data_IF_559473216211
#
_entry.id   IF_559473216211
#
_cell.length_a   1.000
_cell.length_b   1.000
_cell.length_c   1.000
_cell.angle_alpha   90.00
_cell.angle_beta   90.00
_cell.angle_gamma   90.00
#
_symmetry.space_group_name_H-M   'P 1'
#
loop_
_entity.id
_entity.type
_entity.pdbx_description
1 polymer ?
#
# COMPACT_ATOMS: atom_id res chain seq x y z
N UNK A 1 -5.66 16.72 12.40
CA UNK A 1 -5.74 15.57 13.22
C UNK A 1 -4.84 14.61 12.24
N UNK A 2 -3.68 13.68 12.26
CA UNK A 2 -2.82 13.67 11.79
C UNK A 2 -3.48 12.28 10.75
N UNK A 3 -3.22 12.84 9.67
CA UNK A 3 -3.20 12.01 8.18
C UNK A 3 -2.55 11.23 7.48
N UNK A 4 -1.60 10.96 8.46
CA UNK A 4 -0.19 10.01 7.69
C UNK A 4 -0.44 8.70 8.44
N UNK A 5 -0.29 7.91 7.35
CA UNK A 5 -0.81 5.99 8.03
C UNK A 5 0.52 5.98 8.85
N UNK A 6 -0.19 6.14 9.62
CA UNK A 6 1.05 5.25 11.68
C UNK A 6 1.29 3.43 11.45
N UNK A 7 0.23 3.05 10.34
CA UNK A 7 0.41 1.56 10.34
C UNK A 7 0.45 1.12 9.02
N UNK A 8 1.12 0.25 8.89
CA UNK A 8 0.80 -1.14 7.76
C UNK A 8 -0.62 -0.71 6.94
N UNK A 9 -1.34 -1.60 7.85
CA UNK A 9 -2.54 -1.84 7.01
C UNK A 9 -3.54 -0.23 6.70
N UNK A 10 -2.73 0.72 7.50
CA UNK A 10 -3.32 2.13 6.74
C UNK A 10 -2.74 2.32 5.67
N UNK A 11 -1.33 2.47 6.04
CA UNK A 11 -0.28 2.68 4.88
C UNK A 11 -0.91 2.10 3.16
N UNK A 12 -1.42 0.92 2.93
CA UNK A 12 -1.57 0.06 2.03
C UNK A 12 -2.99 0.37 1.86
N UNK A 13 -4.03 0.78 2.40
CA UNK A 13 -5.12 1.41 2.39
C UNK A 13 -5.78 2.68 1.90
N UNK A 14 -4.36 3.65 2.35
CA UNK A 14 -4.32 5.25 1.74
C UNK A 14 -3.34 4.67 0.67
N UNK A 15 -2.28 3.99 0.42
CA UNK A 15 -1.83 3.89 -1.47
C UNK A 15 -2.80 3.79 -2.52
N UNK A 16 -4.01 2.32 -1.71
CA UNK A 16 -4.52 1.79 -2.46
C UNK A 16 -5.49 3.33 -2.80
N UNK A 17 -6.24 4.03 -1.67
CA UNK A 17 -7.30 5.38 -2.14
C UNK A 17 -6.65 6.05 -2.94
N UNK A 18 -5.34 6.52 -2.88
CA UNK A 18 -4.72 7.80 -3.76
C UNK A 18 -4.64 7.51 -4.87
N UNK A 19 -4.43 5.81 -5.07
CA UNK A 19 -4.34 5.29 -6.68
C UNK A 19 -5.89 5.10 -7.67
N UNK A 20 -6.56 5.50 -6.90
CA UNK A 20 -7.72 5.23 -7.36
C UNK A 20 -8.76 3.61 -7.82
N UNK A 21 -7.57 2.93 -7.09
CA UNK A 21 -7.72 1.17 -7.75
C UNK A 21 -8.76 0.69 -6.32
N UNK A 22 -9.05 -0.50 -6.85
CA UNK A 22 -9.49 -1.53 -6.18
C UNK A 22 -8.56 -2.59 -5.65
N UNK A 23 -8.82 -3.45 -4.36
CA UNK A 23 -7.90 -4.03 -3.50
C UNK A 23 -7.14 -5.28 -4.97
N UNK A 24 -8.14 -5.84 -5.80
CA UNK A 24 -8.01 -6.87 -6.63
C UNK A 24 -7.04 -6.10 -7.36
N UNK A 25 -7.12 -5.14 -7.93
CA UNK A 25 -5.79 -4.12 -8.77
C UNK A 25 -4.69 -4.13 -8.31
N UNK A 26 -4.60 -3.30 -6.60
CA UNK A 26 -3.52 -3.39 -5.81
C UNK A 26 -2.72 -4.75 -6.00
N UNK A 27 -3.30 -5.93 -5.74
CA UNK A 27 -3.49 -6.90 -5.66
C UNK A 27 -2.34 -7.57 -7.32
N UNK A 28 -3.13 -7.31 -8.00
CA UNK A 28 -2.50 -7.92 -9.26
C UNK A 28 -1.05 -6.82 -9.78
N UNK A 29 -1.32 -5.64 -9.18
CA UNK A 29 0.01 -4.96 -9.35
C UNK A 29 1.31 -5.26 -8.62
N UNK A 30 1.02 -6.19 -7.36
CA UNK A 30 2.01 -6.51 -6.37
C UNK A 30 1.95 -7.99 -6.50
N UNK A 31 1.94 -8.74 -7.23
CA UNK A 31 1.62 -9.98 -7.60
C UNK A 31 1.72 -10.71 -6.35
N UNK A 32 0.01 -10.18 -5.98
CA UNK A 32 -0.30 -11.04 -4.80
C UNK A 32 -1.94 -11.58 -4.95
N UNK A 33 -2.25 -12.37 -3.90
CA UNK A 33 -3.89 -12.54 -4.14
C UNK A 33 -4.96 -11.48 -3.45
N UNK A 34 -6.06 -10.87 -4.12
CA UNK A 34 -6.56 -10.15 -3.38
C UNK A 34 -6.91 -10.74 -1.94
N UNK A 35 -7.13 -11.69 -1.52
CA UNK A 35 -7.04 -12.21 -0.17
C UNK A 35 -6.20 -11.87 0.78
N UNK A 36 -4.21 -11.54 0.28
CA UNK A 36 -3.48 -10.79 0.99
C UNK A 36 -3.54 -9.72 1.08
N UNK A 37 -4.52 -8.76 0.31
CA UNK A 37 -4.25 -7.29 0.23
C UNK A 37 -5.87 -7.20 1.00
N UNK A 38 -6.83 -7.95 1.11
CA UNK A 38 -8.16 -7.83 2.42
C UNK A 38 -6.90 -8.48 3.93
N UNK A 39 -6.51 -8.52 3.85
CA UNK A 39 -5.67 -9.18 5.30
C UNK A 39 -5.01 -8.33 5.78
N UNK A 40 -4.12 -7.21 4.66
CA UNK A 40 -3.32 -6.72 5.19
C UNK A 40 -4.29 -5.13 5.48
N UNK A 41 -4.97 -4.59 4.93
CA UNK A 41 -5.74 -2.93 5.01
C UNK A 41 -7.11 -3.79 6.32
N UNK A 42 -6.49 -4.84 6.76
CA UNK A 42 -7.89 -4.67 7.99
C UNK A 42 -6.79 -5.62 8.71
N UNK A 43 -5.27 -5.46 8.73
CA UNK A 43 -4.60 -6.13 9.92
C UNK A 43 -4.61 -7.16 10.71
N UNK A 44 -4.78 -8.15 9.51
CA UNK A 44 -4.81 -9.47 10.14
C UNK A 44 -3.89 -10.24 9.47
N UNK A 45 -2.64 -9.90 8.83
CA UNK A 45 -1.42 -10.87 8.61
C UNK A 45 -0.82 -9.59 8.46
N UNK A 46 0.74 -9.35 8.69
CA UNK A 46 1.61 -8.60 8.38
C UNK A 46 2.24 -9.12 7.10
N UNK A 47 2.88 -8.62 6.08
CA UNK A 47 3.65 -9.26 4.77
C UNK A 47 4.81 -9.33 5.64
N UNK A 48 5.28 -10.95 4.94
CA UNK A 48 6.88 -11.10 5.05
C UNK A 48 8.09 -10.55 4.02
N UNK A 49 9.13 -10.39 4.64
CA UNK A 49 9.77 -9.44 4.12
C UNK A 49 9.89 -8.68 2.70
N UNK A 50 9.57 -10.06 1.87
CA UNK A 50 9.73 -10.45 0.27
C UNK A 50 8.22 -9.16 0.05
N UNK A 51 7.10 -9.44 0.53
CA UNK A 51 5.97 -8.58 -0.20
C UNK A 51 6.13 -7.66 0.53
N UNK A 52 6.97 -7.29 2.00
CA UNK A 52 6.63 -5.46 2.20
C UNK A 52 8.02 -5.18 1.29
N UNK A 53 8.90 -5.22 0.78
CA UNK A 53 9.90 -4.99 0.07
C UNK A 53 9.21 -4.56 -1.37
N UNK A 54 8.60 -5.64 -2.20
CA UNK A 54 7.74 -5.23 -2.91
C UNK A 54 6.45 -4.38 -2.99
N UNK A 55 6.11 -4.39 -1.77
CA UNK A 55 5.24 -3.40 -1.35
C UNK A 55 5.54 -1.64 -1.73
N UNK A 56 6.96 -1.84 -0.73
CA UNK A 56 7.55 -0.69 -0.62
C UNK A 56 8.55 0.00 -2.11
N UNK A 57 8.95 -0.56 -3.17
CA UNK A 57 9.48 -0.63 -4.32
C UNK A 57 8.32 -0.01 -5.03
N UNK A 58 7.25 -0.59 -4.95
CA UNK A 58 5.77 -0.08 -5.45
C UNK A 58 5.53 1.24 -5.62
N UNK A 59 5.28 1.67 -4.24
CA UNK A 59 5.35 2.94 -3.63
C UNK A 59 6.30 3.74 -4.40
N UNK A 60 7.60 3.97 -3.88
CA UNK A 60 8.36 4.48 -4.63
C UNK A 60 7.70 4.79 -5.89
N UNK A 61 7.79 3.69 -6.91
CA UNK A 61 7.56 4.10 -8.49
C UNK A 61 6.47 4.67 -8.83
N UNK A 62 5.69 4.54 -7.74
CA UNK A 62 4.23 5.16 -7.97
C UNK A 62 3.91 6.87 -7.59
N UNK A 63 5.27 7.36 -6.30
CA UNK A 63 5.81 8.71 -6.37
C UNK A 63 6.12 9.33 -7.42
N UNK A 64 7.48 8.04 -7.69
CA UNK A 64 8.48 8.47 -9.30
C UNK A 64 7.53 9.00 -10.26
N UNK A 65 6.66 8.41 -10.34
CA UNK A 65 5.11 8.76 -11.38
C UNK A 65 4.11 10.09 -10.93
N UNK A 66 4.41 10.60 -9.53
CA UNK A 66 3.74 11.73 -9.70
C UNK A 66 2.13 11.00 -8.95
N UNK A 67 2.08 9.66 -9.03
CA UNK A 67 0.62 9.60 -8.66
C UNK A 67 0.34 8.76 -7.17
N UNK A 68 1.33 8.63 -6.28
CA UNK A 68 1.34 8.79 -5.00
C UNK A 68 2.08 9.71 -4.13
N UNK A 69 1.47 10.42 -3.45
CA UNK A 69 1.91 12.00 -2.89
C UNK A 69 2.16 11.02 -0.74
N UNK A 70 3.13 10.35 -1.28
CA UNK A 70 3.64 9.75 0.18
C UNK A 70 4.59 10.97 1.19
N UNK A 71 4.69 12.01 1.25
CA UNK A 71 5.34 12.93 1.48
C UNK A 71 4.46 13.45 3.19
N UNK A 72 4.66 12.21 3.98
CA UNK A 72 4.30 13.27 5.65
C UNK A 72 5.16 14.73 5.61
N UNK A 73 4.83 15.63 5.53
CA UNK A 73 5.55 17.00 5.93
C UNK A 73 5.79 16.55 7.86
N UNK A 74 7.08 16.35 7.26
CA UNK A 74 8.24 16.14 8.20
C UNK A 74 8.34 17.43 9.29
#
# INVERSE_FOLDING_TARGET
>A
MANSPETFPELVKEVRKQLGISQEELAHKLGVSFATINRWENGKTMPFKLARTQFDAFCEKMTEQGKLNLTGDR
#
